data_IF_308924500099
#
_entry.id   IF_308924500099
#
_cell.length_a   1.000
_cell.length_b   1.000
_cell.length_c   1.000
_cell.angle_alpha   90.00
_cell.angle_beta   90.00
_cell.angle_gamma   90.00
#
_symmetry.space_group_name_H-M   'P 1'
#
loop_
_entity.id
_entity.type
_entity.pdbx_description
1 polymer ?
#
# COMPACT_ATOMS: atom_id res chain seq x y z
N UNK A 1 21.83 2.68 -5.32
CA UNK A 1 20.69 2.80 -4.46
C UNK A 1 19.73 1.68 -4.23
N UNK A 2 20.14 0.25 -3.61
CA UNK A 2 19.36 -0.41 -3.67
C UNK A 2 19.67 -1.51 -2.63
N UNK A 3 20.58 -1.35 -1.66
CA UNK A 3 21.37 -1.22 -0.53
C UNK A 3 20.25 -0.98 0.78
N UNK A 4 19.71 0.16 0.93
CA UNK A 4 18.10 0.23 2.16
C UNK A 4 17.27 -0.32 2.09
N UNK A 5 16.57 -0.84 1.23
CA UNK A 5 15.63 -1.38 0.94
C UNK A 5 15.62 -2.60 1.29
N UNK A 6 16.59 -3.43 1.09
CA UNK A 6 16.69 -4.89 1.98
C UNK A 6 17.08 -5.05 3.24
N UNK A 7 17.97 -3.94 4.09
CA UNK A 7 17.79 -3.77 5.67
C UNK A 7 16.90 -3.15 6.32
N UNK A 8 16.02 -2.29 6.02
CA UNK A 8 14.43 -2.22 5.73
C UNK A 8 13.52 -3.15 6.16
N UNK A 9 13.19 -4.02 4.93
CA UNK A 9 12.81 -5.12 5.20
C UNK A 9 12.85 -6.42 6.22
N UNK A 10 14.24 -6.24 6.28
CA UNK A 10 14.69 -7.22 7.32
C UNK A 10 14.55 -7.02 8.88
N UNK A 11 14.26 -5.69 9.16
CA UNK A 11 14.16 -4.60 10.40
C UNK A 11 12.56 -5.28 10.32
N UNK A 12 11.55 -5.02 9.63
CA UNK A 12 10.04 -5.57 9.99
C UNK A 12 10.01 -6.83 9.95
N UNK A 13 10.45 -7.69 9.62
CA UNK A 13 10.29 -9.00 9.92
C UNK A 13 10.59 -9.53 11.22
N UNK A 14 11.92 -8.48 12.07
CA UNK A 14 12.10 -8.74 13.76
C UNK A 14 11.66 -8.06 14.78
N UNK A 15 10.90 -6.66 14.48
CA UNK A 15 9.66 -6.41 15.19
C UNK A 15 8.47 -6.95 15.81
N UNK A 16 8.43 -7.93 15.02
CA UNK A 16 7.23 -8.87 15.77
C UNK A 16 7.23 -9.76 16.65
N UNK A 17 7.27 -9.20 17.94
CA UNK A 17 7.08 -9.71 19.16
C UNK A 17 6.92 -9.02 20.09
N UNK A 18 5.49 -8.21 20.38
CA UNK A 18 4.82 -7.91 21.43
C UNK A 18 4.60 -5.87 21.12
N UNK A 19 5.12 -5.68 19.73
CA UNK A 19 4.82 -3.78 19.37
C UNK A 19 3.74 -3.54 18.90
N UNK A 20 2.63 -2.79 19.31
CA UNK A 20 1.41 -2.67 18.64
C UNK A 20 2.49 -1.67 17.05
N UNK A 21 1.71 -2.70 16.13
CA UNK A 21 1.92 -1.79 14.85
C UNK A 21 1.28 -0.70 14.45
N UNK A 22 1.31 0.38 14.35
CA UNK A 22 1.02 1.68 13.75
C UNK A 22 0.44 1.38 12.01
N UNK A 23 -0.78 0.92 11.73
CA UNK A 23 -0.56 1.21 10.46
C UNK A 23 -1.67 2.11 9.67
N UNK A 24 -1.16 2.95 8.43
CA UNK A 24 -2.47 3.76 7.61
C UNK A 24 -3.51 3.39 6.79
N UNK A 25 -4.48 3.09 6.77
CA UNK A 25 -5.04 2.98 5.81
C UNK A 25 -5.82 4.10 5.11
N UNK A 26 -5.24 3.89 3.76
CA UNK A 26 -5.57 4.48 2.15
C UNK A 26 -6.59 3.53 1.21
N UNK A 27 -7.26 4.25 0.74
CA UNK A 27 -8.09 3.83 -0.50
C UNK A 27 -8.57 4.84 -1.49
N UNK A 28 -8.67 4.33 -2.45
CA UNK A 28 -8.76 5.54 -3.91
C UNK A 28 -10.00 5.17 -4.14
N UNK A 29 -11.03 6.42 -4.25
CA UNK A 29 -12.31 6.44 -4.53
C UNK A 29 -12.40 7.38 -6.04
N UNK A 30 -10.85 7.27 -6.68
CA UNK A 30 -11.30 8.35 -7.74
C UNK A 30 -10.77 7.28 -9.12
N UNK A 31 -11.98 7.87 -10.16
CA UNK A 31 -11.57 7.28 -11.57
C UNK A 31 -10.81 7.34 -12.37
N UNK A 32 -9.94 6.49 -13.04
CA UNK A 32 -8.41 7.16 -13.55
C UNK A 32 -8.66 7.70 -14.87
N UNK A 33 -8.02 9.08 -14.93
CA UNK A 33 -8.07 10.06 -16.23
C UNK A 33 -7.04 9.88 -16.61
N UNK A 34 -5.84 9.32 -16.92
CA UNK A 34 -4.72 9.59 -17.81
C UNK A 34 -3.61 9.92 -16.93
N UNK A 35 -3.93 10.49 -15.93
CA UNK A 35 -3.20 11.70 -15.20
C UNK A 35 -1.76 10.98 -14.38
N UNK A 36 -1.17 11.64 -13.81
CA UNK A 36 -0.19 11.31 -12.49
C UNK A 36 -0.80 11.48 -11.44
N UNK A 37 -1.99 11.33 -10.56
CA UNK A 37 -3.01 11.02 -9.78
C UNK A 37 -2.64 10.78 -8.64
N UNK A 38 -2.63 8.79 -9.51
CA UNK A 38 -1.77 8.21 -8.34
C UNK A 38 -0.28 8.06 -8.05
N UNK A 39 0.26 8.15 -8.69
CA UNK A 39 1.72 8.77 -8.44
C UNK A 39 2.28 9.84 -6.89
N UNK A 40 0.67 10.90 -7.53
CA UNK A 40 0.84 11.80 -6.48
C UNK A 40 0.60 11.13 -5.16
N UNK A 41 -0.65 10.65 -5.37
CA UNK A 41 -1.51 10.12 -4.28
C UNK A 41 -0.53 9.02 -3.43
N UNK A 42 0.45 8.21 -4.04
CA UNK A 42 0.92 6.93 -3.16
C UNK A 42 2.48 7.85 -2.69
N UNK A 43 2.95 8.84 -3.39
CA UNK A 43 3.52 9.91 -2.68
C UNK A 43 3.29 10.65 -1.51
N UNK A 44 1.85 11.36 -1.31
CA UNK A 44 1.12 11.78 -0.25
C UNK A 44 1.00 10.70 0.84
N UNK A 45 0.80 10.05 0.55
CA UNK A 45 0.28 8.49 1.52
C UNK A 45 1.70 8.44 2.45
N UNK A 46 2.75 8.36 1.27
CA UNK A 46 4.33 7.91 2.22
C UNK A 46 4.88 8.94 3.09
N UNK A 47 4.40 10.51 2.44
CA UNK A 47 4.44 11.44 3.40
C UNK A 47 3.81 11.79 4.49
N UNK A 48 2.66 11.24 4.59
CA UNK A 48 1.89 11.20 5.92
C UNK A 48 2.14 10.36 6.37
N UNK A 49 2.36 8.96 6.02
CA UNK A 49 3.18 7.66 7.06
C UNK A 49 4.17 7.93 7.72
N UNK A 50 5.18 8.57 7.08
CA UNK A 50 6.56 9.31 7.39
C UNK A 50 6.34 10.69 8.32
N UNK A 51 5.42 10.97 8.09
CA UNK A 51 5.36 12.49 9.35
C UNK A 51 4.69 11.60 10.23
N UNK A 52 3.70 10.85 10.81
CA UNK A 52 2.62 10.04 11.38
C UNK A 52 3.46 8.67 12.35
N UNK A 53 5.02 8.39 11.78
CA UNK A 53 5.99 7.79 12.35
C UNK A 53 4.92 6.25 12.07
N UNK A 54 3.92 5.73 11.24
CA UNK A 54 3.19 4.55 11.36
C UNK A 54 4.34 3.64 10.37
N UNK A 55 3.99 2.38 11.41
CA UNK A 55 4.99 1.18 10.44
C UNK A 55 4.48 0.57 9.43
N UNK A 56 3.47 0.77 8.58
CA UNK A 56 2.94 0.36 7.74
C UNK A 56 2.31 1.14 7.01
N UNK A 57 1.68 0.76 5.78
CA UNK A 57 0.48 1.15 5.05
C UNK A 57 -0.41 -0.06 4.04
N UNK A 58 -1.49 -0.10 4.19
CA UNK A 58 -2.38 -1.09 3.62
C UNK A 58 -4.06 -0.69 3.10
N UNK A 59 -3.61 -0.95 1.74
CA UNK A 59 -4.72 -0.23 1.05
C UNK A 59 -5.39 -1.53 0.01
N UNK A 60 -6.63 -1.24 0.54
CA UNK A 60 -7.59 -2.11 -0.32
C UNK A 60 -8.50 -1.61 -1.65
N UNK A 61 -8.32 -2.04 -2.81
CA UNK A 61 -8.43 -1.40 -4.37
C UNK A 61 -9.38 -2.86 -5.11
N UNK A 62 -10.48 -2.32 -5.78
CA UNK A 62 -11.14 -3.68 -6.86
C UNK A 62 -9.98 -4.35 -7.34
N UNK A 63 -10.54 -5.56 -7.60
CA UNK A 63 -9.63 -6.26 -8.92
C UNK A 63 -9.68 -5.92 -10.40
N UNK A 64 -11.07 -5.27 -10.33
CA UNK A 64 -11.11 -4.56 -11.70
C UNK A 64 -10.79 -3.22 -11.91
N UNK A 65 -9.83 -2.62 -10.83
CA UNK A 65 -9.58 -1.31 -11.46
C UNK A 65 -7.70 -1.58 -11.50
N UNK A 66 -7.13 -2.70 -12.07
CA UNK A 66 -5.82 -2.78 -12.64
C UNK A 66 -4.90 -2.56 -12.70
N UNK A 67 -5.32 -0.86 -13.01
CA UNK A 67 -4.34 0.40 -13.66
C UNK A 67 -3.59 0.70 -12.04
N UNK A 68 -4.47 0.54 -11.09
CA UNK A 68 -4.06 0.99 -9.04
C UNK A 68 -3.49 -0.06 -9.14
N UNK A 69 -3.98 -1.16 -9.06
CA UNK A 69 -3.28 -2.70 -8.57
C UNK A 69 -1.76 -2.51 -9.01
N UNK A 70 -1.55 -2.68 -10.42
CA UNK A 70 -0.44 -2.34 -11.12
C UNK A 70 0.51 -1.29 -10.56
N UNK A 71 -0.02 0.01 -10.21
CA UNK A 71 0.85 0.99 -9.23
C UNK A 71 1.07 0.80 -8.15
N UNK A 72 -0.02 0.63 -7.41
CA UNK A 72 0.62 -0.43 -6.51
C UNK A 72 1.60 -1.21 -6.00
N UNK A 73 1.52 -2.28 -6.88
CA UNK A 73 2.73 -3.18 -6.70
C UNK A 73 3.88 -2.84 -7.69
N UNK A 74 4.16 -1.64 -8.55
CA UNK A 74 5.00 -1.15 -8.71
C UNK A 74 5.88 -0.13 -7.99
N UNK A 75 4.79 0.20 -7.66
CA UNK A 75 5.71 1.04 -5.99
C UNK A 75 6.43 0.10 -4.56
N UNK A 76 5.87 -1.33 -4.99
CA UNK A 76 6.58 -2.40 -3.67
C UNK A 76 5.43 -2.54 -2.79
N UNK A 77 4.06 -2.33 -3.27
CA UNK A 77 2.80 -2.77 -2.14
C UNK A 77 3.18 -4.31 -2.42
N UNK A 78 2.32 -5.05 -1.68
CA UNK A 78 2.49 -7.03 -1.60
C UNK A 78 1.05 -6.90 -1.51
N UNK A 79 0.52 -7.95 -2.63
CA UNK A 79 -1.15 -8.83 -2.77
C UNK A 79 -0.25 -9.61 -1.36
N UNK A 80 -1.54 -9.48 -0.10
CA UNK A 80 -1.84 -10.14 1.18
C UNK A 80 -2.83 -11.19 0.72
N UNK A 81 -3.69 -10.53 0.48
CA UNK A 81 -5.31 -11.21 0.70
C UNK A 81 -6.63 -10.85 -0.36
N UNK A 82 -7.76 -11.43 -0.94
CA UNK A 82 -8.51 -10.72 -1.37
C UNK A 82 -9.97 -11.47 -0.53
N UNK A 83 -10.70 -10.32 -0.45
CA UNK A 83 -11.96 -10.43 -0.21
C UNK A 83 -12.99 -10.64 -1.32
N UNK A 84 -13.63 -11.37 -1.13
CA UNK A 84 -14.69 -11.58 -1.92
C UNK A 84 -16.48 -10.89 -1.75
N UNK A 85 -16.89 -10.14 -2.44
CA UNK A 85 -17.88 -9.52 -2.05
C UNK A 85 -19.32 -9.43 -3.50
N UNK A 86 -20.21 -9.06 -3.38
CA UNK A 86 -21.06 -8.91 -4.49
C UNK A 86 -21.16 -7.96 -5.27
N UNK A 87 -20.38 -7.15 -4.84
CA UNK A 87 -20.00 -6.26 -5.88
C UNK A 87 -18.48 -5.96 -6.55
N UNK A 88 -17.81 -7.24 -5.92
CA UNK A 88 -16.80 -7.69 -6.48
C UNK A 88 -15.65 -7.89 -6.04
N UNK A 89 -14.02 -8.78 -6.45
CA UNK A 89 -13.53 -8.62 -5.64
C UNK A 89 -12.42 -7.38 -4.96
N UNK A 90 -12.13 -7.63 -4.11
CA UNK A 90 -11.12 -6.43 -2.84
C UNK A 90 -10.02 -7.10 -2.95
N UNK A 91 -8.68 -6.46 -3.44
CA UNK A 91 -7.60 -6.84 -2.81
C UNK A 91 -6.89 -5.78 -2.36
N UNK A 92 -6.56 -6.88 -0.83
CA UNK A 92 -5.56 -6.28 0.12
C UNK A 92 -4.32 -6.20 0.07
N UNK A 93 -3.71 -4.78 0.07
CA UNK A 93 -2.34 -4.66 -1.02
C UNK A 93 -1.30 -4.18 0.38
#
# INVERSE_FOLDING_TARGET
MRIIFERAVFFIKLAIAARAVTVLKIGMKVNPHGTKLGERFIKRALDVAISSGVEGIWVTEFEKHEAWVNLFLKYGFIHRSAKESTSGTELVL
#
